data_IF_028561283823
#
_entry.id   IF_028561283823
#
_cell.length_a   1.000
_cell.length_b   1.000
_cell.length_c   1.000
_cell.angle_alpha   90.00
_cell.angle_beta   90.00
_cell.angle_gamma   90.00
#
_symmetry.space_group_name_H-M   'P 1'
#
loop_
_entity.id
_entity.type
_entity.pdbx_description
1 polymer ?
#
# COMPACT_ATOMS: atom_id res chain seq x y z
N UNK A 1 22.63 -5.09 -1.95
CA UNK A 1 21.65 -5.21 -3.05
C UNK A 1 21.83 -7.28 -3.08
N UNK A 2 21.32 -7.88 -2.14
CA UNK A 2 21.35 -9.40 -3.09
C UNK A 2 20.62 -9.48 -4.18
N UNK A 3 20.91 -10.08 -4.90
CA UNK A 3 20.27 -10.24 -6.40
C UNK A 3 18.98 -11.44 -5.89
N UNK A 4 17.47 -10.01 -5.82
CA UNK A 4 16.43 -10.93 -5.93
C UNK A 4 16.27 -11.69 -7.01
N UNK A 5 15.49 -12.89 -7.06
CA UNK A 5 15.78 -14.05 -8.19
C UNK A 5 14.25 -13.59 -8.66
N UNK A 6 14.46 -13.62 -9.51
CA UNK A 6 13.08 -13.08 -10.80
C UNK A 6 12.17 -13.70 -10.06
N UNK A 7 11.01 -13.02 -9.76
CA UNK A 7 10.04 -13.82 -8.92
C UNK A 7 9.05 -14.27 -9.81
N UNK A 8 9.14 -14.19 -11.18
CA UNK A 8 7.98 -14.24 -12.80
C UNK A 8 8.34 -15.78 -12.78
N UNK A 9 9.70 -16.41 -12.43
CA UNK A 9 9.89 -17.66 -12.47
C UNK A 9 9.99 -19.04 -11.79
N UNK A 10 8.85 -18.45 -10.63
CA UNK A 10 8.23 -19.60 -9.45
C UNK A 10 7.03 -19.08 -9.30
N UNK A 11 6.63 -20.46 -8.47
CA UNK A 11 5.04 -19.72 -8.13
C UNK A 11 5.05 -19.26 -6.80
N UNK A 12 3.89 -18.21 -6.83
CA UNK A 12 4.03 -17.40 -6.03
C UNK A 12 2.61 -18.38 -5.55
N UNK A 13 3.26 -18.54 -3.88
CA UNK A 13 2.05 -18.70 -2.53
C UNK A 13 1.86 -18.00 -1.57
N UNK A 14 1.27 -16.40 -1.76
CA UNK A 14 0.90 -15.48 -1.13
C UNK A 14 0.12 -15.87 0.09
N UNK A 15 0.26 -15.25 1.46
CA UNK A 15 -0.14 -14.97 2.31
C UNK A 15 -0.68 -13.22 2.76
N UNK A 16 -1.79 -13.19 2.80
CA UNK A 16 -1.86 -11.57 3.08
C UNK A 16 -2.88 -11.60 4.56
N UNK A 17 -2.62 -10.46 5.28
CA UNK A 17 -2.86 -10.68 6.62
C UNK A 17 -2.99 -8.77 6.45
N UNK A 18 -4.03 -9.00 7.30
CA UNK A 18 -4.46 -7.12 8.16
C UNK A 18 -3.33 -7.65 9.57
N UNK A 19 -1.87 -6.60 9.59
CA UNK A 19 -0.94 -6.92 10.95
C UNK A 19 -1.41 -7.01 12.41
N UNK A 20 -2.81 -6.25 12.20
CA UNK A 20 -3.05 -5.66 13.90
C UNK A 20 -4.16 -6.73 13.90
N UNK A 21 -4.45 -7.92 12.90
CA UNK A 21 -5.54 -8.48 13.58
C UNK A 21 -5.16 -10.24 13.67
N UNK A 22 -4.49 -10.07 12.88
CA UNK A 22 -3.70 -11.59 12.60
C UNK A 22 -3.45 -12.28 14.21
N UNK A 23 -2.87 -11.98 15.03
CA UNK A 23 -3.06 -12.54 16.30
C UNK A 23 -2.71 -11.17 17.32
N UNK A 24 -3.49 -11.11 18.41
CA UNK A 24 -3.25 -9.65 19.36
C UNK A 24 -2.80 -10.39 20.86
N UNK A 25 -1.97 -9.44 21.37
CA UNK A 25 -1.56 -9.84 22.86
C UNK A 25 -2.94 -10.06 23.77
N UNK A 26 -4.15 -9.37 23.50
CA UNK A 26 -4.87 -9.67 24.50
C UNK A 26 -6.21 -9.21 23.91
N UNK A 27 -7.59 -9.21 24.65
CA UNK A 27 -8.32 -9.32 23.62
C UNK A 27 -8.98 -7.11 23.37
N UNK A 28 -8.33 -6.34 23.48
CA UNK A 28 -8.49 -5.08 23.89
C UNK A 28 -8.16 -4.42 22.52
N UNK A 29 -9.06 -3.25 22.44
CA UNK A 29 -8.93 -3.22 20.38
C UNK A 29 -7.66 -2.46 20.35
N UNK A 30 -7.11 -1.66 21.11
CA UNK A 30 -5.90 -0.82 20.82
C UNK A 30 -4.24 -1.69 21.41
N UNK A 31 -4.53 -3.50 21.47
CA UNK A 31 -3.70 -3.85 21.71
C UNK A 31 -3.16 -4.72 20.84
N UNK A 32 -1.78 -4.53 20.27
CA UNK A 32 -1.49 -5.13 18.85
C UNK A 32 0.30 -5.73 19.49
N UNK A 33 0.48 -6.89 18.70
CA UNK A 33 1.87 -7.48 18.48
C UNK A 33 3.02 -6.10 17.72
N UNK A 34 3.84 -5.72 18.28
CA UNK A 34 4.79 -5.02 17.84
C UNK A 34 5.57 -6.22 16.11
N UNK A 35 6.27 -5.29 15.28
CA UNK A 35 6.86 -6.08 14.35
C UNK A 35 7.78 -6.80 14.79
N UNK A 36 8.79 -7.06 15.73
CA UNK A 36 9.46 -7.95 16.11
C UNK A 36 9.20 -8.85 17.25
N UNK A 37 7.96 -8.89 17.94
CA UNK A 37 7.30 -9.80 18.70
C UNK A 37 6.55 -10.46 16.98
N UNK A 38 5.89 -10.07 15.91
CA UNK A 38 5.21 -10.57 15.13
C UNK A 38 6.17 -11.65 14.52
N UNK A 39 7.34 -11.44 14.59
CA UNK A 39 8.27 -12.32 13.74
C UNK A 39 8.70 -13.64 14.65
N UNK A 40 8.49 -14.06 15.64
CA UNK A 40 8.41 -15.69 16.31
C UNK A 40 6.80 -16.01 16.17
N UNK A 41 5.43 -15.30 15.93
CA UNK A 41 4.47 -15.53 15.66
C UNK A 41 4.15 -16.52 13.85
N UNK A 42 4.79 -14.98 13.50
CA UNK A 42 4.26 -15.38 11.67
C UNK A 42 5.24 -15.83 11.17
N UNK A 43 6.14 -15.68 10.98
CA UNK A 43 7.60 -16.93 10.13
C UNK A 43 7.31 -17.87 9.97
N UNK A 44 7.42 -18.45 11.48
CA UNK A 44 7.18 -20.20 11.99
C UNK A 44 5.71 -20.46 11.16
N UNK A 45 4.49 -19.50 11.13
CA UNK A 45 3.12 -20.15 10.84
C UNK A 45 3.65 -20.73 9.00
N UNK A 46 4.58 -18.92 8.73
CA UNK A 46 4.29 -19.16 6.65
C UNK A 46 5.23 -20.36 6.07
N UNK A 47 6.60 -20.52 6.95
CA UNK A 47 7.30 -21.72 6.43
C UNK A 47 6.74 -22.79 6.87
N UNK A 48 6.00 -22.94 7.84
CA UNK A 48 5.43 -24.21 7.88
C UNK A 48 4.30 -24.49 7.05
N UNK A 49 3.72 -23.62 6.20
CA UNK A 49 1.96 -23.54 5.25
C UNK A 49 2.89 -23.79 4.26
N UNK A 50 4.19 -23.42 3.80
CA UNK A 50 4.43 -23.48 2.50
C UNK A 50 4.63 -21.96 1.92
N UNK A 51 4.60 -21.15 2.29
CA UNK A 51 4.08 -19.41 2.21
C UNK A 51 5.91 -19.19 1.40
N UNK A 52 5.58 -18.18 0.25
CA UNK A 52 6.70 -18.11 0.09
C UNK A 52 6.92 -16.09 -0.79
N UNK A 53 6.09 -15.73 -0.07
CA UNK A 53 5.53 -13.85 -0.05
C UNK A 53 3.96 -13.93 1.21
N UNK A 54 4.60 -12.70 1.78
CA UNK A 54 3.75 -12.10 2.64
C UNK A 54 3.23 -11.27 2.11
N UNK A 55 2.12 -10.73 2.06
CA UNK A 55 1.02 -9.61 1.53
C UNK A 55 0.88 -9.29 2.92
N UNK A 56 0.76 -7.52 3.37
CA UNK A 56 0.55 -6.93 4.39
C UNK A 56 -0.35 -5.72 4.00
N UNK A 57 -1.55 -5.64 3.98
CA UNK A 57 -2.65 -4.74 4.24
C UNK A 57 -1.96 -3.26 4.39
N UNK A 58 -2.30 -1.99 3.93
CA UNK A 58 -1.57 -0.94 4.21
C UNK A 58 -1.07 -0.74 5.71
N UNK A 59 0.42 -0.08 5.41
CA UNK A 59 1.19 -0.02 6.68
C UNK A 59 1.47 1.44 6.62
N UNK A 60 1.33 2.19 5.75
CA UNK A 60 0.70 3.50 5.83
C UNK A 60 -0.10 4.12 7.14
N UNK A 61 0.53 5.18 7.73
CA UNK A 61 0.14 5.78 9.44
C UNK A 61 -1.68 6.31 8.53
N UNK A 62 -2.65 5.88 9.60
CA UNK A 62 -3.73 6.65 9.26
C UNK A 62 -4.87 6.75 10.39
N UNK A 63 -5.43 7.11 10.39
CA UNK A 63 -6.37 8.17 11.81
C UNK A 63 -7.12 6.61 12.22
N UNK A 64 -7.62 6.14 11.23
CA UNK A 64 -9.17 5.53 11.44
C UNK A 64 -9.15 3.99 11.79
N UNK A 65 -9.08 2.95 13.32
CA UNK A 65 -8.33 1.33 12.65
C UNK A 65 -9.40 0.48 11.96
N UNK A 66 -10.76 1.09 11.92
CA UNK A 66 -11.74 0.30 11.04
C UNK A 66 -11.36 0.31 9.41
N UNK A 67 -10.72 1.65 9.11
CA UNK A 67 -9.98 1.23 7.96
C UNK A 67 -9.18 0.62 7.49
N UNK A 68 -8.71 -0.04 8.17
CA UNK A 68 -7.69 -1.19 8.07
C UNK A 68 -5.96 -0.74 7.45
N UNK A 69 -6.03 0.58 7.34
CA UNK A 69 -5.18 1.25 6.92
C UNK A 69 -5.49 1.58 5.59
N UNK A 70 -6.74 1.39 5.06
CA UNK A 70 -6.73 1.97 3.49
C UNK A 70 -6.80 3.28 3.14
N UNK A 71 -7.52 4.03 4.52
CA UNK A 71 -7.66 5.64 4.15
C UNK A 71 -6.69 6.51 4.77
N UNK A 72 -5.17 6.41 4.44
CA UNK A 72 -3.90 7.21 4.60
C UNK A 72 -3.95 8.23 4.71
N UNK A 73 -3.21 8.53 6.15
CA UNK A 73 -2.70 10.38 6.01
C UNK A 73 -1.27 10.51 6.46
N UNK A 74 -0.34 9.49 6.38
CA UNK A 74 0.76 9.89 6.50
C UNK A 74 1.26 7.88 5.16
N UNK A 75 1.66 8.76 3.70
CA UNK A 75 1.83 7.90 3.22
C UNK A 75 3.57 7.46 3.07
N UNK A 76 4.53 8.17 3.37
CA UNK A 76 6.13 8.11 3.43
C UNK A 76 6.42 7.72 4.96
N UNK A 77 5.13 7.15 6.44
CA UNK A 77 5.53 6.68 7.19
C UNK A 77 4.85 5.34 7.48
N UNK A 78 5.58 4.50 8.18
CA UNK A 78 4.74 3.51 8.79
C UNK A 78 4.01 3.86 9.70
N UNK A 79 2.73 2.91 9.76
CA UNK A 79 1.91 2.99 10.96
C UNK A 79 2.88 3.09 12.21
N UNK A 80 2.16 3.78 12.97
CA UNK A 80 3.24 3.98 14.55
C UNK A 80 2.35 2.46 15.60
N UNK A 81 1.09 2.13 15.07
CA UNK A 81 0.50 0.62 16.17
C UNK A 81 1.29 -0.11 16.49
N UNK A 82 1.69 -0.66 15.20
CA UNK A 82 2.66 -1.54 15.25
C UNK A 82 4.57 -1.35 15.28
N UNK A 83 5.09 -0.34 16.06
CA UNK A 83 6.04 -0.28 16.56
C UNK A 83 6.60 0.86 15.58
N UNK A 84 8.15 0.85 15.23
CA UNK A 84 9.07 1.91 14.48
C UNK A 84 9.22 1.69 13.34
N UNK A 85 9.93 2.25 12.44
CA UNK A 85 10.16 2.10 11.33
C UNK A 85 11.48 1.19 10.74
N UNK A 86 12.17 1.41 11.99
CA UNK A 86 13.62 0.58 12.08
C UNK A 86 13.22 -0.70 12.50
N UNK A 87 12.37 -0.87 13.65
CA UNK A 87 11.53 -2.53 13.44
C UNK A 87 11.12 -3.15 12.08
N UNK A 88 10.16 -2.21 11.40
CA UNK A 88 9.18 -3.01 10.04
C UNK A 88 10.62 -3.71 9.40
N UNK A 89 11.99 -2.56 9.19
CA UNK A 89 13.08 -2.99 8.03
C UNK A 89 13.63 -4.46 9.07
N UNK A 90 13.47 -4.51 10.42
CA UNK A 90 13.89 -5.59 11.19
C UNK A 90 12.95 -6.74 10.18
N UNK A 91 11.62 -6.78 10.46
CA UNK A 91 11.20 -7.69 10.10
C UNK A 91 10.85 -8.01 8.88
N UNK A 92 10.70 -6.71 8.20
CA UNK A 92 11.16 -7.80 6.36
C UNK A 92 12.45 -8.35 6.33
N UNK A 93 13.62 -8.09 7.32
CA UNK A 93 15.19 -8.60 6.73
C UNK A 93 15.52 -9.73 7.19
N UNK A 94 14.03 -10.24 8.37
CA UNK A 94 14.07 -11.42 9.06
C UNK A 94 12.57 -12.49 8.22
N UNK A 95 12.20 -12.02 7.04
CA UNK A 95 11.46 -12.29 6.11
C UNK A 95 12.44 -13.44 4.85
N UNK A 96 13.08 -12.13 4.80
CA UNK A 96 14.22 -12.58 3.04
C UNK A 96 15.05 -12.99 4.20
N UNK A 97 15.65 -13.44 5.37
CA UNK A 97 16.59 -14.52 5.49
C UNK A 97 15.70 -15.88 5.34
N UNK A 98 14.24 -16.07 5.65
CA UNK A 98 13.35 -17.05 5.50
C UNK A 98 12.62 -17.53 3.86
N UNK A 99 13.69 -16.84 3.86
CA UNK A 99 12.81 -16.89 1.77
C UNK A 99 11.55 -16.41 1.21
N UNK A 100 11.05 -15.39 1.98
CA UNK A 100 9.62 -14.91 2.27
C UNK A 100 9.96 -13.71 2.04
N UNK A 101 8.95 -13.25 0.40
CA UNK A 101 8.90 -11.76 0.09
C UNK A 101 8.43 -11.63 0.55
N UNK A 102 7.95 -9.62 0.73
CA UNK A 102 7.09 -9.30 1.65
C UNK A 102 6.24 -8.46 0.05
N UNK A 103 5.11 -8.36 -0.06
CA UNK A 103 4.16 -7.48 -0.42
C UNK A 103 3.42 -5.97 0.11
N UNK A 104 3.25 -5.13 -0.31
CA UNK A 104 2.27 -4.48 0.52
C UNK A 104 1.03 -3.62 -0.42
N UNK A 105 -0.05 -3.43 0.43
CA UNK A 105 -1.20 -2.90 -0.09
C UNK A 105 -0.37 -1.12 -0.13
N UNK A 106 -1.06 -0.75 -1.39
CA UNK A 106 -0.68 0.43 -2.13
C UNK A 106 -1.94 0.96 -1.97
N UNK A 107 -3.23 2.33 -1.66
CA UNK A 107 -3.56 3.21 -1.87
C UNK A 107 -3.33 4.10 -3.24
N UNK A 108 -3.01 4.12 -3.99
CA UNK A 108 -2.93 4.85 -5.03
C UNK A 108 -4.09 6.51 -5.83
N UNK A 109 -5.90 5.46 -5.03
CA UNK A 109 -6.87 5.80 -5.43
C UNK A 109 -7.38 7.35 -4.55
N UNK A 110 -7.14 6.99 -3.11
CA UNK A 110 -7.61 7.81 -2.45
C UNK A 110 -7.33 7.86 -1.50
N UNK A 111 -7.20 9.08 -0.42
CA UNK A 111 -6.93 9.14 0.71
C UNK A 111 -7.85 10.13 1.74
N UNK A 112 -7.62 9.77 3.07
CA UNK A 112 -8.02 10.35 4.16
C UNK A 112 -8.77 11.85 3.99
N UNK A 113 -9.79 12.57 4.92
CA UNK A 113 -9.96 14.06 4.70
C UNK A 113 -9.93 14.38 5.82
N UNK A 114 -8.94 13.59 6.86
CA UNK A 114 -8.41 14.55 7.83
C UNK A 114 -7.51 15.79 8.24
N UNK A 115 -7.93 16.78 8.51
CA UNK A 115 -7.49 18.01 8.18
C UNK A 115 -6.34 18.41 8.78
N UNK A 116 -5.52 17.52 9.29
CA UNK A 116 -3.94 17.49 9.18
C UNK A 116 -3.21 16.29 8.29
N UNK A 117 -4.12 15.76 7.12
CA UNK A 117 -3.61 15.10 6.13
C UNK A 117 -3.41 15.49 5.42
N UNK A 118 -3.91 15.50 3.53
CA UNK A 118 -3.46 15.98 2.12
C UNK A 118 -4.23 16.83 2.03
N UNK A 119 -6.01 16.94 2.39
CA UNK A 119 -6.95 17.20 1.82
C UNK A 119 -7.21 18.60 2.19
N UNK A 120 -7.22 19.65 1.59
CA UNK A 120 -7.04 20.91 1.02
C UNK A 120 -5.45 21.50 1.71
N UNK A 121 -4.60 20.64 1.50
CA UNK A 121 -3.09 20.96 2.16
C UNK A 121 -2.65 22.44 2.00
N UNK A 122 -2.87 22.95 0.94
CA UNK A 122 -1.81 24.22 0.89
C UNK A 122 -3.22 25.21 1.17
N UNK A 123 -4.75 25.06 1.24
CA UNK A 123 -5.71 25.93 1.35
C UNK A 123 -6.50 25.29 -0.12
N UNK A 124 -6.06 24.65 -0.88
CA UNK A 124 -6.65 24.77 -1.99
C UNK A 124 -6.70 23.09 -2.64
N UNK A 125 -7.31 21.99 -3.21
CA UNK A 125 -7.10 20.78 -3.96
C UNK A 125 -6.29 20.76 -4.75
N UNK A 126 -5.20 20.65 -3.90
CA UNK A 126 -3.88 20.15 -4.39
C UNK A 126 -3.48 18.78 -4.98
N UNK A 127 -4.27 17.98 -4.41
CA UNK A 127 -3.92 16.45 -4.43
C UNK A 127 -5.15 15.73 -4.79
N UNK A 128 -6.37 16.15 -4.69
CA UNK A 128 -8.08 16.16 -4.72
C UNK A 128 -8.69 16.80 -5.93
N UNK A 129 -9.55 16.14 -6.01
CA UNK A 129 -10.52 17.19 -7.57
C UNK A 129 -11.20 18.09 -6.81
N UNK A 130 -11.63 19.39 -7.45
CA UNK A 130 -11.96 20.13 -6.48
C UNK A 130 -13.72 20.19 -6.65
N UNK A 131 -13.45 19.19 -7.59
CA UNK A 131 -15.75 18.83 -8.00
C UNK A 131 -15.77 17.48 -7.19
N UNK A 132 -16.66 17.78 -6.00
CA UNK A 132 -17.22 16.76 -5.16
C UNK A 132 -18.06 15.38 -6.00
N UNK A 133 -18.25 15.73 -7.14
CA UNK A 133 -19.39 14.43 -8.44
C UNK A 133 -18.23 13.48 -8.62
N UNK A 134 -16.64 13.73 -8.59
CA UNK A 134 -15.82 13.18 -8.86
C UNK A 134 -14.55 13.15 -7.54
N UNK A 135 -14.66 13.87 -6.94
CA UNK A 135 -13.41 14.12 -5.58
C UNK A 135 -13.47 13.56 -4.02
N UNK A 136 -15.21 12.92 -4.06
CA UNK A 136 -15.28 12.55 -3.29
C UNK A 136 -15.36 10.87 -3.54
N UNK A 137 -14.83 9.99 -2.97
CA UNK A 137 -14.67 8.26 -3.19
C UNK A 137 -15.89 7.79 -2.56
N UNK A 138 -16.90 6.67 -2.70
CA UNK A 138 -18.04 5.83 -2.25
C UNK A 138 -17.63 5.79 -0.37
N UNK A 139 -16.55 5.63 -0.24
CA UNK A 139 -15.91 5.72 1.22
C UNK A 139 -15.69 6.93 2.44
N UNK A 140 -16.05 8.22 1.57
CA UNK A 140 -16.17 9.27 2.21
C UNK A 140 -14.77 9.88 2.21
N UNK A 141 -13.82 9.34 1.45
CA UNK A 141 -12.46 10.04 1.39
C UNK A 141 -12.28 10.63 0.41
N UNK A 142 -11.37 11.69 -0.21
CA UNK A 142 -11.00 12.41 -1.32
C UNK A 142 -9.98 11.55 -2.09
N UNK A 143 -10.36 11.51 -3.44
CA UNK A 143 -10.07 10.87 -4.76
C UNK A 143 -8.64 11.46 -5.01
N UNK A 144 -7.99 11.12 -5.03
CA UNK A 144 -6.48 11.60 -5.93
C UNK A 144 -6.78 11.94 -7.67
N UNK A 145 -6.39 13.59 -7.70
CA UNK A 145 -6.58 14.19 -9.39
C UNK A 145 -4.82 14.02 -9.98
N UNK A 146 -5.30 12.54 -10.25
CA UNK A 146 -3.94 11.67 -11.35
C UNK A 146 -3.95 12.77 -12.52
N UNK A 147 -4.34 13.96 -12.76
CA UNK A 147 -3.86 14.76 -14.04
C UNK A 147 -2.92 15.50 -13.59
N UNK A 148 -2.54 16.14 -12.27
CA UNK A 148 -1.70 16.81 -11.65
C UNK A 148 -0.19 16.13 -12.02
N UNK A 149 0.94 16.78 -12.28
CA UNK A 149 2.22 16.43 -12.13
C UNK A 149 2.42 16.29 -10.48
N UNK A 150 2.54 17.08 -9.56
CA UNK A 150 2.58 16.80 -8.11
C UNK A 150 1.84 16.01 -7.49
N UNK A 151 0.46 15.29 -7.86
CA UNK A 151 0.15 14.11 -7.67
C UNK A 151 0.60 12.69 -7.92
N UNK A 152 0.74 13.02 -9.27
CA UNK A 152 2.03 11.89 -10.07
C UNK A 152 3.12 11.34 -9.41
N UNK A 153 3.58 12.23 -8.88
CA UNK A 153 5.38 12.67 -8.73
C UNK A 153 5.23 11.97 -7.06
N UNK A 154 4.27 12.63 -6.23
CA UNK A 154 3.91 12.36 -5.18
C UNK A 154 3.52 10.67 -4.55
N UNK A 155 2.88 9.88 -5.81
CA UNK A 155 2.53 8.65 -5.39
C UNK A 155 3.12 7.65 -6.30
N UNK A 156 4.05 8.30 -7.04
CA UNK A 156 4.89 7.44 -7.50
C UNK A 156 6.76 7.48 -6.61
N UNK A 157 6.84 8.37 -5.69
CA UNK A 157 7.89 8.98 -5.07
C UNK A 157 7.94 7.36 -3.83
N UNK A 158 6.34 7.90 -3.66
CA UNK A 158 5.92 7.25 -2.70
C UNK A 158 5.79 5.62 -2.28
N UNK A 159 5.41 4.92 -3.50
CA UNK A 159 5.87 3.50 -4.17
C UNK A 159 7.03 3.29 -4.37
N UNK A 160 8.04 3.78 -4.80
CA UNK A 160 9.27 3.85 -4.82
C UNK A 160 10.29 3.97 -3.46
N UNK A 161 9.44 4.66 -2.47
CA UNK A 161 9.99 4.88 -0.97
C UNK A 161 10.20 3.62 -0.14
N UNK A 162 8.69 2.68 -0.62
CA UNK A 162 8.72 1.44 0.42
C UNK A 162 9.56 0.58 -0.19
N UNK A 163 9.64 0.32 -1.63
CA UNK A 163 10.42 -0.36 -2.17
C UNK A 163 11.69 -0.19 -1.81
N UNK A 164 12.58 0.63 -1.70
CA UNK A 164 13.73 1.32 -1.53
C UNK A 164 14.36 1.29 0.15
N UNK A 165 13.62 1.74 0.82
CA UNK A 165 13.52 2.29 1.76
C UNK A 165 13.67 0.97 3.06
N UNK A 166 12.40 -0.09 3.01
CA UNK A 166 11.61 -0.99 3.28
C UNK A 166 11.76 -2.38 2.86
N UNK A 167 12.34 -2.09 1.09
CA UNK A 167 13.09 -3.47 0.59
C UNK A 167 11.60 -4.20 0.51
N UNK A 168 10.44 -3.48 0.60
CA UNK A 168 9.24 -4.85 -0.28
C UNK A 168 9.72 -4.77 -1.59
N UNK A 169 9.18 -5.85 -1.62
CA UNK A 169 9.54 -7.22 -3.13
C UNK A 169 8.23 -6.52 -3.95
N UNK A 170 7.03 -5.42 -3.95
CA UNK A 170 6.11 -5.72 -4.37
C UNK A 170 5.40 -4.60 -4.00
N UNK A 171 4.24 -4.57 -4.47
CA UNK A 171 3.22 -3.64 -4.47
C UNK A 171 1.83 -4.12 -5.09
N UNK A 172 0.75 -4.42 -4.18
CA UNK A 172 -0.38 -4.51 -4.65
C UNK A 172 -1.08 -3.24 -4.61
N UNK A 173 -1.96 -2.64 -5.63
CA UNK A 173 -2.26 -1.50 -5.60
C UNK A 173 -3.88 -1.91 -5.64
N UNK A 174 -4.43 -1.15 -4.24
CA UNK A 174 -6.00 -1.19 -3.83
C UNK A 174 -6.53 -0.43 -4.93
N UNK A 175 -8.17 -1.24 -5.36
CA UNK A 175 -9.07 -0.52 -5.82
C UNK A 175 -8.78 0.06 -7.11
N UNK A 176 -7.97 -0.29 -7.89
CA UNK A 176 -7.90 -0.11 -9.50
C UNK A 176 -8.73 0.65 -10.46
N UNK A 177 -9.97 -0.07 -10.61
CA UNK A 177 -11.28 0.04 -11.01
C UNK A 177 -11.74 1.36 -10.81
N UNK A 178 -11.77 1.70 -9.46
CA UNK A 178 -11.88 3.51 -8.66
C UNK A 178 -10.61 4.83 -9.71
N UNK A 179 -9.70 4.00 -10.10
CA UNK A 179 -9.24 5.16 -10.64
C UNK A 179 -9.18 5.14 -12.31
N UNK A 180 -9.42 3.69 -12.71
CA UNK A 180 -9.84 3.81 -13.73
C UNK A 180 -11.37 4.33 -14.81
N UNK A 181 -12.16 3.95 -14.01
CA UNK A 181 -13.61 4.40 -14.52
C UNK A 181 -13.85 5.41 -13.33
N UNK A 182 -14.32 6.48 -13.67
CA UNK A 182 -15.17 7.58 -13.19
C UNK A 182 -15.90 6.83 -11.95
N UNK A 183 -15.72 7.37 -10.66
CA UNK A 183 -16.29 6.72 -9.59
C UNK A 183 -16.47 4.92 -9.30
N UNK A 184 -16.03 4.01 -9.98
CA UNK A 184 -15.35 2.77 -10.09
C UNK A 184 -16.52 2.58 -11.23
N UNK A 185 -16.90 3.35 -11.94
CA UNK A 185 -18.51 2.76 -12.37
C UNK A 185 -18.08 2.92 -14.48
N UNK A 186 -17.81 2.03 -14.78
CA UNK A 186 -17.58 1.78 -16.58
C UNK A 186 -18.50 2.60 -17.38
N UNK A 187 -19.64 2.72 -16.80
CA UNK A 187 -20.58 3.43 -17.57
C UNK A 187 -20.72 4.98 -17.70
N UNK A 188 -19.44 5.46 -16.59
CA UNK A 188 -19.05 7.12 -16.21
C UNK A 188 -17.87 7.11 -16.81
N UNK A 189 -17.42 6.05 -18.18
CA UNK A 189 -16.04 6.54 -18.56
C UNK A 189 -14.71 5.97 -17.92
N UNK A 190 -14.02 6.37 -18.46
CA UNK A 190 -12.37 5.67 -18.25
C UNK A 190 -11.92 6.84 -18.31
N UNK A 191 -10.78 7.27 -16.80
CA UNK A 191 -10.05 8.24 -16.73
C UNK A 191 -8.83 8.27 -17.29
N UNK A 192 -8.64 8.95 -18.28
CA UNK A 192 -7.53 8.51 -18.93
C UNK A 192 -6.34 8.95 -18.11
N UNK A 193 -6.73 9.80 -17.62
CA UNK A 193 -5.30 10.71 -16.52
C UNK A 193 -4.55 9.72 -15.88
N UNK A 194 -5.39 8.80 -15.00
CA UNK A 194 -5.37 7.81 -14.19
C UNK A 194 -4.42 6.39 -14.41
N UNK A 195 -5.25 6.36 -15.96
CA UNK A 195 -4.47 5.26 -16.81
C UNK A 195 -3.20 5.69 -17.04
N UNK A 196 -2.84 6.34 -17.47
CA UNK A 196 -1.56 7.21 -17.86
C UNK A 196 -0.87 6.83 -17.23
N UNK A 197 -1.44 7.23 -15.58
CA UNK A 197 -0.59 7.68 -14.74
C UNK A 197 -0.26 6.21 -14.08
N UNK A 198 -0.68 5.36 -13.80
CA UNK A 198 -0.39 3.94 -13.76
C UNK A 198 0.45 2.99 -14.36
N UNK A 199 0.38 3.57 -15.96
CA UNK A 199 1.12 3.19 -17.09
C UNK A 199 2.75 3.90 -16.66
N UNK A 200 2.79 4.68 -16.53
CA UNK A 200 4.37 5.58 -15.75
C UNK A 200 4.87 4.96 -14.85
N UNK A 201 3.92 5.18 -13.45
CA UNK A 201 4.37 4.57 -12.19
C UNK A 201 5.03 3.07 -12.73
N UNK A 202 4.13 2.17 -13.24
CA UNK A 202 4.79 0.68 -13.39
C UNK A 202 6.22 0.72 -14.49
N UNK A 203 5.66 1.34 -15.33
CA UNK A 203 7.18 1.39 -16.29
C UNK A 203 8.64 2.05 -15.30
N UNK A 204 8.18 3.37 -14.33
CA UNK A 204 9.23 3.38 -13.62
C UNK A 204 9.70 2.47 -12.66
N UNK A 205 8.77 1.91 -11.84
CA UNK A 205 8.81 0.97 -10.74
C UNK A 205 10.02 0.05 -11.52
N UNK A 206 9.23 -0.60 -12.36
CA UNK A 206 10.04 -1.69 -13.33
C UNK A 206 11.65 -1.11 -13.83
N UNK A 207 11.66 -0.39 -14.27
CA UNK A 207 13.29 0.36 -14.68
C UNK A 207 13.92 0.39 -13.59
N UNK A 208 13.64 0.77 -11.95
CA UNK A 208 14.66 0.54 -11.43
C UNK A 208 14.32 -0.75 -10.46
N UNK A 209 13.42 -1.01 -10.08
CA UNK A 209 13.35 -2.60 -9.14
C UNK A 209 13.00 -3.38 -10.48
N UNK A 210 13.70 -4.38 -11.39
CA UNK A 210 13.00 -4.80 -12.54
C UNK A 210 12.69 -6.08 -11.98
N UNK A 211 12.88 -6.72 -11.05
CA UNK A 211 12.41 -8.02 -9.97
C UNK A 211 11.19 -7.40 -9.28
N UNK A 212 10.54 -6.53 -9.24
CA UNK A 212 9.32 -6.14 -8.33
C UNK A 212 8.22 -6.68 -8.94
N UNK A 213 7.70 -7.16 -7.88
CA UNK A 213 6.08 -7.33 -8.08
C UNK A 213 4.91 -6.44 -8.03
N UNK A 214 4.51 -6.05 -9.28
CA UNK A 214 3.85 -5.28 -9.41
C UNK A 214 2.05 -5.69 -9.79
N UNK A 215 0.98 -6.10 -8.72
CA UNK A 215 -0.35 -6.20 -8.75
C UNK A 215 -1.05 -5.26 -8.47
N UNK A 216 -2.65 -5.83 -9.14
CA UNK A 216 -3.57 -4.51 -8.99
C UNK A 216 -4.66 -5.31 -8.31
N UNK A 217 -5.40 -4.91 -7.58
CA UNK A 217 -6.75 -5.00 -7.14
C UNK A 217 -7.88 -4.83 -7.60
N UNK A 218 -9.05 -5.13 -8.54
CA UNK A 218 -9.52 -5.32 -9.16
C UNK A 218 -11.22 -5.97 -8.74
N UNK A 219 -12.21 -5.76 -8.33
CA UNK A 219 -13.50 -5.70 -7.98
C UNK A 219 -14.36 -5.89 -8.71
N UNK A 220 -14.61 -5.38 -10.18
CA UNK A 220 -15.74 -4.94 -11.19
C UNK A 220 -15.68 -6.33 -11.94
#
# INVERSE_FOLDING_TARGET
MQNRSDCRKKPLNIYEIHFGSFRKPSDKADDWYNYEEMIDILIPYLVKNGYNYLEIMPLNEYPCDESWGYQATGFFSPTSRYGTADQLKAFVDVCHKHGIGVLMDFVPVHFAVDSYGLANYDGTSLFEYPNSAVGVSEWGSCNFMHSRGETRSFLQSCANYWISEFHMDGIRMDAISRAIYWQGDPARGVNLNAVEFLQYMNQGLKGMHPSVILAAEDST
#
